data_IF_800067059371
#
_entry.id   IF_800067059371
#
_cell.length_a   1.000
_cell.length_b   1.000
_cell.length_c   1.000
_cell.angle_alpha   90.00
_cell.angle_beta   90.00
_cell.angle_gamma   90.00
#
_symmetry.space_group_name_H-M   'P 1'
#
loop_
_entity.id
_entity.type
_entity.pdbx_description
1 polymer ?
#
# COMPACT_ATOMS: atom_id res chain seq x y z
N UNK A 1 -14.18 -9.32 0.05
CA UNK A 1 -12.52 -8.95 0.73
C UNK A 1 -13.12 -8.89 2.27
N UNK A 2 -14.05 -8.31 2.75
CA UNK A 2 -13.86 -8.22 4.30
C UNK A 2 -14.10 -9.50 4.99
N UNK A 3 -14.92 -10.89 4.02
CA UNK A 3 -14.96 -11.85 4.81
C UNK A 3 -13.47 -12.72 5.24
N UNK A 4 -12.74 -12.26 4.10
CA UNK A 4 -11.67 -13.05 3.37
C UNK A 4 -10.62 -12.17 4.32
N UNK A 5 -10.33 -10.91 5.06
CA UNK A 5 -9.96 -10.13 5.97
C UNK A 5 -10.07 -10.81 7.21
N UNK A 6 -11.24 -10.97 7.79
CA UNK A 6 -11.84 -11.50 9.28
C UNK A 6 -11.28 -13.11 9.43
N UNK A 7 -11.06 -13.87 8.13
CA UNK A 7 -10.68 -15.34 8.21
C UNK A 7 -9.19 -15.30 8.24
N UNK A 8 -8.91 -14.58 7.41
CA UNK A 8 -6.88 -14.39 7.67
C UNK A 8 -6.88 -13.50 8.93
N UNK A 9 -7.46 -12.66 9.19
CA UNK A 9 -6.64 -12.14 10.97
C UNK A 9 -6.76 -13.06 12.25
N UNK A 10 -7.88 -14.37 12.17
CA UNK A 10 -7.51 -15.49 12.55
C UNK A 10 -6.12 -16.29 12.81
N UNK A 11 -5.31 -16.28 11.58
CA UNK A 11 -3.86 -16.44 11.76
C UNK A 11 -2.98 -15.70 12.59
N UNK A 12 -2.02 -16.48 13.13
CA UNK A 12 -0.47 -16.03 13.86
C UNK A 12 0.13 -15.58 13.25
N UNK A 13 1.35 -14.95 13.46
CA UNK A 13 2.74 -14.93 12.43
C UNK A 13 2.75 -15.08 11.51
N UNK A 14 1.67 -14.05 10.77
CA UNK A 14 0.81 -13.60 9.05
C UNK A 14 1.90 -12.15 8.82
N UNK A 15 2.54 -11.94 7.68
CA UNK A 15 2.53 -10.92 6.98
C UNK A 15 1.28 -10.73 6.19
N UNK A 16 0.41 -9.89 6.13
CA UNK A 16 -0.67 -9.97 5.20
C UNK A 16 0.00 -8.79 3.73
N UNK A 17 -0.07 -8.73 2.96
CA UNK A 17 -0.28 -7.38 1.70
C UNK A 17 -1.58 -7.38 1.36
N UNK A 18 -2.38 -6.52 1.20
CA UNK A 18 -3.65 -5.81 1.17
C UNK A 18 -3.49 -5.03 -0.07
N UNK A 19 -4.58 -5.46 -1.02
CA UNK A 19 -4.55 -5.05 -2.07
C UNK A 19 -5.16 -3.32 -1.88
N UNK A 20 -5.22 -2.72 -2.67
CA UNK A 20 -5.26 -0.96 -2.25
C UNK A 20 -6.58 -0.56 -1.71
N UNK A 21 -7.51 -1.32 -2.74
CA UNK A 21 -8.67 -0.70 -2.04
C UNK A 21 -9.94 -1.60 -0.61
N UNK A 22 -8.91 -2.46 -0.10
CA UNK A 22 -9.17 -3.18 0.86
C UNK A 22 -9.82 -2.06 2.12
N UNK A 23 -8.42 -1.58 2.58
CA UNK A 23 -9.16 -0.55 3.61
C UNK A 23 -9.59 0.41 3.51
N UNK A 24 -10.50 0.45 2.02
CA UNK A 24 -11.40 1.57 1.89
C UNK A 24 -12.73 1.28 2.05
N UNK A 25 -13.01 0.41 2.06
CA UNK A 25 -14.45 -0.35 2.41
C UNK A 25 -15.06 -1.11 3.82
N UNK A 26 -16.18 -0.41 3.90
CA UNK A 26 -16.51 -0.62 5.11
C UNK A 26 -15.90 -0.28 6.66
N UNK A 27 -15.71 -1.41 7.34
CA UNK A 27 -15.03 -0.85 8.66
C UNK A 27 -13.37 -1.13 9.01
N UNK A 28 -13.02 -2.09 7.61
CA UNK A 28 -11.81 -2.70 7.36
C UNK A 28 -10.69 -2.46 7.94
N UNK A 29 -10.07 -1.05 8.09
CA UNK A 29 -8.92 -0.38 8.13
C UNK A 29 -9.26 -0.05 10.07
N UNK A 30 -10.27 0.03 10.65
CA UNK A 30 -10.30 0.15 11.96
C UNK A 30 -10.45 -1.17 12.84
N UNK A 31 -10.78 -2.21 11.59
CA UNK A 31 -10.47 -3.95 12.13
C UNK A 31 -9.28 -4.18 11.95
N UNK A 32 -8.58 -3.96 11.39
CA UNK A 32 -6.93 -3.97 11.11
C UNK A 32 -6.34 -3.30 12.29
N UNK A 33 -6.32 -2.23 12.95
CA UNK A 33 -5.76 -1.84 13.64
C UNK A 33 -6.34 -2.34 14.83
N UNK A 34 -7.23 -2.70 14.96
CA UNK A 34 -7.43 -3.81 16.39
C UNK A 34 -6.71 -4.90 16.60
N UNK A 35 -6.54 -6.19 15.43
CA UNK A 35 -6.22 -7.04 15.32
C UNK A 35 -4.73 -7.34 15.16
N UNK A 36 -4.08 -6.31 14.15
CA UNK A 36 -2.26 -6.54 13.65
C UNK A 36 -1.92 -4.91 13.99
N UNK A 37 -0.60 -5.16 13.33
CA UNK A 37 0.12 -3.50 13.26
C UNK A 37 -0.26 -3.37 11.52
N UNK A 38 -0.31 -2.53 11.51
CA UNK A 38 -0.85 -1.87 10.14
C UNK A 38 0.05 -0.72 9.64
N UNK A 39 0.46 -1.04 8.33
CA UNK A 39 1.57 -0.37 7.98
C UNK A 39 1.18 0.18 6.52
N UNK A 40 0.92 1.85 6.20
CA UNK A 40 1.02 2.28 4.94
C UNK A 40 2.28 2.88 4.29
N UNK A 41 2.59 1.78 3.50
CA UNK A 41 3.73 2.17 2.55
C UNK A 41 3.36 3.14 1.50
N UNK A 42 3.56 4.45 1.62
CA UNK A 42 3.34 5.65 1.15
C UNK A 42 4.20 6.07 0.21
N UNK A 43 4.10 6.74 -0.79
CA UNK A 43 5.24 6.95 -2.14
C UNK A 43 4.37 7.78 -2.51
N UNK A 44 5.03 8.87 -3.05
CA UNK A 44 4.78 10.10 -3.90
C UNK A 44 4.44 10.00 -5.07
N UNK A 45 3.78 11.14 -5.90
CA UNK A 45 3.13 10.53 -7.15
C UNK A 45 3.93 10.44 -8.36
N UNK A 46 4.66 10.92 -8.46
CA UNK A 46 5.77 10.32 -9.21
C UNK A 46 6.82 9.50 -8.97
N UNK A 47 6.82 8.30 -8.02
CA UNK A 47 7.42 7.06 -7.55
C UNK A 47 6.23 6.65 -7.90
N UNK A 48 5.49 6.36 -7.78
CA UNK A 48 4.11 5.84 -8.18
C UNK A 48 3.75 5.55 -9.93
N UNK A 49 4.35 6.85 -10.34
CA UNK A 49 3.60 6.95 -11.65
C UNK A 49 4.86 6.03 -12.43
N UNK A 50 5.81 6.29 -11.59
CA UNK A 50 7.16 4.90 -12.38
C UNK A 50 7.16 3.76 -11.91
N UNK A 51 6.71 3.22 -10.74
CA UNK A 51 6.36 1.84 -10.66
C UNK A 51 5.40 1.31 -11.62
N UNK A 52 4.06 1.91 -12.14
CA UNK A 52 2.89 1.73 -12.85
C UNK A 52 3.00 1.83 -14.16
N UNK A 53 4.15 2.62 -14.48
CA UNK A 53 4.84 2.65 -16.21
C UNK A 53 5.38 1.17 -16.29
N UNK A 54 5.89 0.42 -15.51
CA UNK A 54 6.87 -0.43 -15.19
C UNK A 54 5.91 -1.58 -15.41
N UNK A 55 4.91 -1.48 -14.95
CA UNK A 55 4.11 -2.75 -14.25
C UNK A 55 2.47 -2.72 -15.33
N UNK A 56 2.83 -1.36 -16.34
CA UNK A 56 1.73 -0.99 -16.86
C UNK A 56 0.84 -2.26 -17.88
N UNK A 57 1.70 -3.23 -18.48
CA UNK A 57 1.35 -4.28 -19.30
C UNK A 57 0.48 -5.34 -18.75
N UNK A 58 0.63 -5.41 -17.25
CA UNK A 58 -0.08 -6.66 -16.54
C UNK A 58 -1.45 -5.72 -15.74
N UNK A 59 -1.84 -4.71 -16.19
CA UNK A 59 -2.93 -4.13 -15.81
C UNK A 59 -3.79 -3.39 -16.39
N UNK A 60 -4.53 -4.03 -17.06
CA UNK A 60 -5.46 -3.85 -18.37
C UNK A 60 -6.30 -2.73 -18.30
N UNK A 61 -6.63 -2.04 -16.80
CA UNK A 61 -7.00 -0.82 -16.87
C UNK A 61 -6.22 0.66 -16.96
N UNK A 62 -4.83 -0.21 -17.09
CA UNK A 62 -4.06 0.90 -17.09
C UNK A 62 -2.85 1.10 -18.52
N UNK A 63 -3.48 -0.10 -19.24
CA UNK A 63 -2.22 -0.24 -20.46
C UNK A 63 -2.53 0.66 -21.64
N UNK A 64 -4.12 0.89 -22.05
CA UNK A 64 -3.74 2.09 -22.93
C UNK A 64 -3.53 3.86 -22.43
N UNK A 65 -3.64 3.89 -21.33
CA UNK A 65 -3.49 5.18 -20.42
C UNK A 65 -1.92 5.72 -21.16
N UNK A 66 -2.10 7.12 -21.01
CA UNK A 66 -0.97 7.67 -21.34
C UNK A 66 -0.19 8.65 -20.29
N UNK A 67 1.26 9.11 -20.09
CA UNK A 67 1.63 9.30 -18.76
C UNK A 67 0.90 10.34 -17.60
N UNK A 68 0.24 11.23 -18.64
CA UNK A 68 -0.52 12.21 -17.91
C UNK A 68 -1.83 11.73 -17.15
N UNK A 69 -2.78 10.70 -18.52
CA UNK A 69 -3.78 9.92 -17.47
C UNK A 69 -3.65 9.37 -16.42
N UNK A 70 -2.29 8.62 -16.50
CA UNK A 70 -2.05 7.67 -15.36
C UNK A 70 -2.03 8.88 -14.44
N UNK A 71 -1.15 10.13 -14.56
CA UNK A 71 -0.94 10.80 -13.62
C UNK A 71 -2.17 11.53 -12.74
N UNK A 72 -3.08 11.71 -13.40
CA UNK A 72 -4.41 12.37 -12.85
C UNK A 72 -4.95 10.86 -12.49
N UNK A 73 -4.92 9.46 -12.87
CA UNK A 73 -5.75 8.52 -11.79
C UNK A 73 -4.82 8.10 -10.93
N UNK A 74 -3.71 8.35 -10.56
CA UNK A 74 -2.55 8.25 -9.52
C UNK A 74 -3.00 9.07 -8.12
N UNK A 75 -3.40 10.13 -8.77
CA UNK A 75 -3.61 11.42 -8.12
C UNK A 75 -5.07 11.22 -7.25
N UNK A 76 -6.34 11.30 -8.49
CA UNK A 76 -7.56 10.98 -7.84
C UNK A 76 -7.48 10.04 -6.68
N UNK A 77 -6.88 8.48 -7.18
CA UNK A 77 -7.15 7.68 -5.90
C UNK A 77 -6.58 7.76 -5.12
N UNK A 78 -5.32 8.51 -4.90
CA UNK A 78 -4.44 9.24 -3.71
C UNK A 78 -5.67 9.54 -3.07
N UNK A 79 -6.27 10.82 -3.25
CA UNK A 79 -7.07 11.99 -2.91
C UNK A 79 -8.24 11.17 -2.23
N UNK A 80 -8.70 10.15 -2.96
CA UNK A 80 -10.10 8.96 -2.18
C UNK A 80 -9.38 8.26 -1.13
N UNK A 81 -8.79 7.95 -1.55
CA UNK A 81 -8.35 6.69 -0.56
C UNK A 81 -7.52 7.51 0.57
N UNK A 82 -6.75 7.89 0.40
CA UNK A 82 -5.51 8.55 1.04
C UNK A 82 -6.16 8.76 3.00
N UNK A 83 -7.50 9.35 3.28
CA UNK A 83 -7.59 9.32 4.38
C UNK A 83 -7.94 8.24 5.17
N UNK A 84 -8.44 6.59 4.42
CA UNK A 84 -8.36 5.59 4.97
C UNK A 84 -6.88 4.92 5.17
N UNK A 85 -6.04 5.81 4.52
CA UNK A 85 -4.12 4.80 4.28
C UNK A 85 -3.72 5.51 6.15
N UNK A 86 -4.21 6.66 6.01
CA UNK A 86 -3.35 7.81 7.04
C UNK A 86 -4.06 7.10 8.21
N UNK A 87 -5.17 6.11 8.28
CA UNK A 87 -4.98 5.32 9.47
C UNK A 87 -4.44 4.13 10.54
N UNK A 88 -3.60 3.90 9.11
CA UNK A 88 -2.53 2.83 9.31
C UNK A 88 -1.50 3.68 10.99
N UNK A 89 -1.02 2.45 11.42
CA UNK A 89 -0.34 2.57 12.95
C UNK A 89 0.85 3.19 12.52
N UNK A 90 1.57 2.69 11.51
CA UNK A 90 2.95 3.15 10.83
C UNK A 90 2.78 3.62 9.45
N UNK A 91 3.41 5.17 9.28
CA UNK A 91 3.68 5.19 7.50
C UNK A 91 5.06 4.92 7.57
N UNK A 92 5.10 4.26 6.74
CA UNK A 92 6.72 4.18 6.16
C UNK A 92 6.72 4.40 4.42
N UNK A 93 7.63 5.67 4.59
CA UNK A 93 7.88 6.44 3.08
C UNK A 93 9.21 5.15 2.55
N UNK A 94 8.24 5.00 1.07
CA UNK A 94 9.05 4.12 0.13
C UNK A 94 9.67 4.83 -1.04
N UNK A 95 9.33 6.33 -1.41
CA UNK A 95 10.29 6.36 -2.56
C UNK A 95 12.08 6.62 -2.21
N UNK A 96 12.74 6.27 -2.07
CA UNK A 96 13.98 5.64 -2.00
C UNK A 96 13.99 4.42 -2.57
N UNK A 97 13.25 3.24 -2.60
CA UNK A 97 12.89 2.02 -3.36
C UNK A 97 13.75 2.26 -5.07
N UNK A 98 14.50 2.27 -5.19
CA UNK A 98 14.85 2.38 -6.53
C UNK A 98 15.72 1.28 -6.52
N UNK A 99 16.11 0.32 -5.99
CA UNK A 99 17.50 -0.53 -5.82
C UNK A 99 16.75 -1.59 -4.67
N UNK A 100 17.64 -2.81 -5.24
CA UNK A 100 17.32 -3.68 -3.59
C UNK A 100 18.30 -3.68 -2.40
N UNK A 101 19.39 -2.53 -2.23
CA UNK A 101 19.88 -2.39 -1.34
C UNK A 101 19.06 -1.18 -0.69
N UNK A 102 18.14 -0.14 -1.04
CA UNK A 102 17.62 0.55 -0.38
C UNK A 102 16.14 -0.37 -0.26
N UNK A 103 15.41 -1.38 -0.84
CA UNK A 103 14.77 -2.42 -0.46
C UNK A 103 15.26 -3.01 1.26
N UNK A 104 16.21 -3.64 1.34
CA UNK A 104 17.11 -3.79 2.53
C UNK A 104 17.06 -3.05 3.69
N UNK A 105 17.21 -1.47 3.38
CA UNK A 105 17.31 -0.42 4.21
C UNK A 105 15.82 -0.37 4.70
N UNK A 106 14.72 -0.36 4.03
CA UNK A 106 13.37 0.10 4.32
C UNK A 106 12.76 -0.98 5.21
N UNK A 107 13.20 -2.10 5.10
CA UNK A 107 12.98 -3.73 5.56
C UNK A 107 13.50 -3.41 6.86
N UNK A 108 14.69 -3.22 6.85
CA UNK A 108 15.22 -2.71 8.31
C UNK A 108 14.75 -1.58 9.28
N UNK A 109 14.74 -0.56 8.56
CA UNK A 109 13.89 0.95 9.33
C UNK A 109 12.68 0.06 10.20
N UNK A 110 11.55 -0.57 8.96
CA UNK A 110 10.31 -1.40 9.59
C UNK A 110 10.53 -2.20 11.02
N UNK A 111 11.86 -3.18 10.53
CA UNK A 111 11.65 -3.99 12.03
C UNK A 111 12.07 -3.38 13.64
N UNK A 112 12.85 -2.53 13.03
CA UNK A 112 13.26 -1.49 14.07
C UNK A 112 11.98 -0.80 14.48
N UNK A 113 11.08 -0.40 14.03
CA UNK A 113 9.64 0.44 14.51
C UNK A 113 8.73 -0.95 14.74
N UNK A 114 8.91 -1.62 14.43
CA UNK A 114 7.81 -2.78 14.90
C UNK A 114 8.83 -3.21 16.02
N UNK A 115 9.98 -3.59 16.23
CA UNK A 115 10.47 -4.56 17.47
C UNK A 115 10.81 -5.63 16.97
N UNK A 116 10.90 -6.09 16.11
CA UNK A 116 11.28 -7.50 15.75
C UNK A 116 12.27 -7.54 15.48
#
# INVERSE_FOLDING_TARGET
ERRMLHEVAEFEDIVLACGGGTPCFFDNMDYMNRVAETIYMKASVPTLLQHLSISRGERPLLKDKTEEELRTFITEQLRVRSPYYEKAKYIQNIDVLSSFDKVETVVNQLRERLNL
#
